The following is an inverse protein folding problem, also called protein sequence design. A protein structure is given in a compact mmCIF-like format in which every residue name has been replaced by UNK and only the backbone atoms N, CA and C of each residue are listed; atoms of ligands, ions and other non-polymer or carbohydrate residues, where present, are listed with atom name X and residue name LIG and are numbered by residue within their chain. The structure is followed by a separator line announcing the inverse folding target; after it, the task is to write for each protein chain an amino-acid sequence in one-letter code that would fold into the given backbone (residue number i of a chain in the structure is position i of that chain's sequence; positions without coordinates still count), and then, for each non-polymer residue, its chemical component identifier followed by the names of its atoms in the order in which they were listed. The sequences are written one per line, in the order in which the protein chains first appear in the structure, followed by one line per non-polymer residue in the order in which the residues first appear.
data_IF_137088735231
#
_entry.id   IF_137088735231
#
_cell.length_a   1.000
_cell.length_b   1.000
_cell.length_c   1.000
_cell.angle_alpha   90.00
_cell.angle_beta   90.00
_cell.angle_gamma   90.00
#
_symmetry.space_group_name_H-M   'P 1'
#
loop_
_entity.id
_entity.type
_entity.pdbx_description
1 polymer ?
#
# COMPACT_ATOMS: atom_id res chain seq x y z
N UNK A 1 5.27 3.24 20.02
CA UNK A 1 4.67 2.20 18.65
C UNK A 1 5.00 1.00 19.11
N UNK A 2 3.83 0.54 19.18
CA UNK A 2 3.82 -1.33 18.98
C UNK A 2 4.84 -1.80 17.73
N UNK A 3 5.99 -2.26 17.16
CA UNK A 3 6.29 -2.96 16.18
C UNK A 3 5.53 -3.91 15.77
N UNK A 4 4.94 -3.84 14.73
CA UNK A 4 4.42 -4.66 13.86
C UNK A 4 4.78 -5.61 13.09
N UNK A 5 5.31 -6.91 12.76
CA UNK A 5 6.03 -7.55 11.51
C UNK A 5 5.00 -8.37 11.11
N UNK A 6 4.27 -7.59 9.93
CA UNK A 6 3.49 -8.29 9.24
C UNK A 6 4.49 -9.43 8.15
N UNK A 7 3.97 -10.63 8.10
CA UNK A 7 4.56 -11.58 7.30
C UNK A 7 4.21 -11.94 6.10
N UNK A 8 2.83 -11.11 5.68
CA UNK A 8 1.75 -11.91 4.42
C UNK A 8 0.91 -10.69 4.76
N UNK A 9 0.63 -10.70 3.49
CA UNK A 9 -0.81 -9.63 3.16
C UNK A 9 -1.91 -9.98 3.96
N UNK A 10 -2.50 -10.90 4.45
CA UNK A 10 -4.03 -11.42 5.56
C UNK A 10 -3.22 -10.62 7.14
N UNK A 11 -2.34 -10.39 7.48
CA UNK A 11 -1.51 -9.81 8.87
C UNK A 11 -1.66 -8.40 8.28
N UNK A 12 -1.07 -7.94 7.19
CA UNK A 12 -1.18 -6.89 6.95
C UNK A 12 -2.37 -5.95 6.84
N UNK A 13 -3.33 -6.99 6.25
CA UNK A 13 -4.50 -6.36 5.88
C UNK A 13 -5.32 -6.13 7.27
N UNK A 14 -5.28 -6.71 8.34
CA UNK A 14 -5.50 -6.74 9.81
C UNK A 14 -5.24 -5.71 10.27
N UNK A 15 -3.10 -4.92 10.35
CA UNK A 15 -3.12 -4.05 10.42
C UNK A 15 -3.72 -2.80 9.89
N UNK A 16 -4.08 -3.07 8.87
CA UNK A 16 -4.32 -1.59 7.71
C UNK A 16 -5.42 -2.10 6.89
N UNK A 17 -7.17 -2.21 7.56
CA UNK A 17 -8.42 -2.99 6.98
C UNK A 17 -8.53 -2.22 5.84
N UNK A 18 -7.76 -0.85 5.09
CA UNK A 18 -8.21 -0.28 3.98
C UNK A 18 -7.04 -0.90 3.18
N UNK A 19 -6.24 -1.05 3.33
CA UNK A 19 -4.86 -1.69 2.84
C UNK A 19 -5.53 -2.51 1.26
N UNK A 20 -5.25 -2.07 0.35
CA UNK A 20 -5.71 -3.06 -0.94
C UNK A 20 -4.71 -3.57 -1.64
N UNK A 21 -4.72 -4.32 -2.19
CA UNK A 21 -3.71 -5.34 -2.95
C UNK A 21 -4.06 -5.35 -4.37
N UNK A 22 -2.88 -4.52 -5.12
CA UNK A 22 -3.32 -4.56 -6.95
C UNK A 22 -2.23 -5.17 -7.47
N UNK A 23 -2.07 -6.70 -8.12
CA UNK A 23 -1.04 -7.33 -8.60
C UNK A 23 0.01 -7.42 -7.19
N UNK A 24 0.97 -7.05 -7.67
CA UNK A 24 2.52 -6.72 -6.74
C UNK A 24 2.01 -5.87 -5.99
N UNK A 25 1.40 -5.10 -5.94
CA UNK A 25 0.65 -3.68 -5.04
C UNK A 25 0.42 -3.73 -4.13
N UNK A 26 0.53 -2.83 -3.01
CA UNK A 26 -0.25 -3.03 -2.03
C UNK A 26 -0.65 -1.17 -1.69
N UNK A 27 -1.66 -0.75 -1.69
CA UNK A 27 -2.29 0.82 -2.01
C UNK A 27 -3.14 1.01 -0.09
N UNK A 28 -2.01 2.07 0.36
CA UNK A 28 -2.57 2.05 1.70
C UNK A 28 -3.22 3.56 1.25
N UNK A 29 -4.79 3.76 1.92
CA UNK A 29 -5.17 5.11 2.44
C UNK A 29 -4.96 5.65 3.00
N UNK A 30 -4.34 6.82 3.09
CA UNK A 30 -3.65 8.02 3.83
C UNK A 30 -4.41 9.01 3.81
N UNK A 31 -4.54 10.37 5.14
CA UNK A 31 -4.82 11.54 5.67
C UNK A 31 -6.38 11.50 5.48
N UNK A 32 -7.15 10.23 6.03
CA UNK A 32 -8.53 10.29 5.54
C UNK A 32 -9.03 10.08 4.23
N UNK A 33 -8.08 9.24 3.71
CA UNK A 33 -8.50 8.74 2.16
C UNK A 33 -8.59 9.70 1.26
N UNK A 34 -7.80 10.75 1.24
CA UNK A 34 -6.70 11.48 0.75
C UNK A 34 -6.09 11.44 -0.71
N UNK A 35 -5.07 10.34 0.43
CA UNK A 35 -3.95 9.70 -0.49
C UNK A 35 -4.00 8.79 -0.72
N UNK A 36 -3.39 8.28 -1.99
CA UNK A 36 -3.22 6.62 -2.13
C UNK A 36 -1.60 6.20 -2.00
N UNK A 37 -0.75 6.13 -1.11
CA UNK A 37 0.55 5.65 -1.38
C UNK A 37 0.66 4.17 -1.82
N UNK A 38 1.19 4.05 -3.19
CA UNK A 38 1.35 2.45 -3.66
C UNK A 38 2.66 2.23 -3.69
N UNK A 39 3.05 0.52 -3.14
CA UNK A 39 4.07 0.54 -2.80
C UNK A 39 4.13 -1.67 -2.92
N UNK A 40 5.37 -1.40 -3.10
CA UNK A 40 5.69 -3.56 -2.74
C UNK A 40 6.43 -3.41 -1.79
N UNK A 41 5.76 -4.64 -0.79
CA UNK A 41 5.85 -5.02 -0.12
C UNK A 41 6.93 -6.35 0.25
N UNK A 42 8.02 -6.30 0.36
CA UNK A 42 8.81 -7.73 0.66
C UNK A 42 8.72 -8.11 1.80
N UNK A 43 7.52 -8.82 2.08
CA UNK A 43 7.88 -9.32 3.50
C UNK A 43 8.53 -10.12 4.36
N UNK A 44 9.16 -11.22 3.19
CA UNK A 44 10.49 -11.49 3.85
C UNK A 44 11.75 -10.66 4.11
N UNK A 45 12.23 -9.86 3.10
CA UNK A 45 13.20 -9.01 3.14
C UNK A 45 13.01 -7.96 4.07
N UNK A 46 11.95 -7.88 4.59
CA UNK A 46 11.20 -6.68 6.03
C UNK A 46 11.41 -5.57 5.13
N UNK A 47 10.93 -5.01 3.91
CA UNK A 47 11.49 -3.75 2.97
C UNK A 47 9.81 -3.26 2.33
N UNK A 48 9.69 -2.08 2.45
CA UNK A 48 8.57 -1.34 1.87
C UNK A 48 9.12 -0.35 0.63
N UNK A 49 8.98 -0.63 -0.59
CA UNK A 49 9.33 0.25 -1.43
C UNK A 49 7.98 0.95 -1.88
N UNK A 50 7.95 2.59 -2.07
CA UNK A 50 7.52 3.23 -2.73
C UNK A 50 7.38 3.61 -3.67
N UNK A 51 6.25 3.49 -4.49
CA UNK A 51 6.36 3.42 -6.18
C UNK A 51 6.11 5.10 -6.30
N UNK A 52 4.63 5.00 -5.82
CA UNK A 52 3.22 6.13 -5.66
C UNK A 52 3.12 6.93 -4.75
N UNK A 53 3.05 8.04 -4.73
CA UNK A 53 1.84 8.85 -3.78
C UNK A 53 1.23 9.79 -4.57
N UNK A 54 -0.35 9.26 -4.66
CA UNK A 54 -1.29 9.81 -5.67
C UNK A 54 -2.30 10.32 -4.76
N UNK A 55 -2.91 11.52 -5.19
CA UNK A 55 -4.05 12.30 -4.49
C UNK A 55 -5.15 10.89 -5.26
N UNK A 56 -6.66 10.85 -4.49
CA UNK A 56 -7.61 10.51 -4.94
C UNK A 56 -7.52 10.12 -6.01
N UNK A 57 -7.74 11.14 -6.90
CA UNK A 57 -7.85 11.73 -8.37
C UNK A 57 -6.88 11.12 -9.55
N UNK A 58 -5.36 10.85 -9.01
CA UNK A 58 -4.37 11.08 -9.51
C UNK A 58 -4.46 9.34 -9.51
N UNK A 59 -5.00 8.66 -8.97
CA UNK A 59 -5.05 7.40 -8.12
C UNK A 59 -5.89 6.83 -9.46
N UNK A 60 -6.91 6.87 -9.20
CA UNK A 60 -8.46 6.87 -10.18
C UNK A 60 -8.12 6.89 -11.89
N UNK A 61 -7.24 8.25 -12.09
CA UNK A 61 -6.56 7.98 -13.75
C UNK A 61 -5.70 6.72 -14.17
N UNK A 62 -5.73 6.21 -12.69
CA UNK A 62 -5.04 4.62 -13.27
C UNK A 62 -3.70 4.41 -13.99
N UNK A 63 -3.27 5.50 -14.59
CA UNK A 63 -1.53 5.59 -14.68
C UNK A 63 -0.69 4.78 -14.51
N UNK A 64 -0.65 4.71 -13.01
CA UNK A 64 -0.19 3.93 -12.38
C UNK A 64 0.29 2.52 -12.03
N UNK A 65 -0.68 2.05 -13.27
CA UNK A 65 -0.94 0.32 -12.52
C UNK A 65 0.25 0.01 -14.07
N UNK A 66 0.55 0.47 -15.24
CA UNK A 66 1.84 0.42 -16.11
C UNK A 66 3.00 -0.15 -15.76
N UNK A 67 3.25 0.65 -14.12
CA UNK A 67 4.64 0.17 -13.65
C UNK A 67 4.86 -1.26 -13.22
#
# INVERSE_FOLDING_TARGET
MKANEPNDFAVMKQLFPAVDKVGKFHVFDIGGNKIRLIAVVMYRAKKVYIRHVLSHSEYDKGCWKED
#
